data_IF_167980390113
#
_entry.id   IF_167980390113
#
_cell.length_a   1.000
_cell.length_b   1.000
_cell.length_c   1.000
_cell.angle_alpha   90.00
_cell.angle_beta   90.00
_cell.angle_gamma   90.00
#
_symmetry.space_group_name_H-M   'P 1'
#
loop_
_entity.id
_entity.type
_entity.pdbx_description
1 polymer ?
#
# COMPACT_ATOMS: atom_id res chain seq x y z
N UNK A 1 17.66 2.36 12.49
CA UNK A 1 16.43 2.07 11.67
C UNK A 1 16.73 0.53 11.23
N UNK A 2 15.97 0.20 11.32
CA UNK A 2 15.73 -1.95 11.05
C UNK A 2 16.00 -1.94 9.73
N UNK A 3 17.16 -2.78 9.11
CA UNK A 3 17.63 -3.16 7.56
C UNK A 3 16.31 -3.63 6.56
N UNK A 4 15.18 -3.99 7.70
CA UNK A 4 14.10 -4.76 6.90
C UNK A 4 12.94 -3.76 6.35
N UNK A 5 13.38 -2.45 6.94
CA UNK A 5 12.49 -1.65 6.32
C UNK A 5 12.96 -0.85 5.31
N UNK A 6 14.27 -1.15 5.03
CA UNK A 6 15.28 -0.31 3.99
C UNK A 6 14.98 -1.15 2.98
N UNK A 7 15.04 -2.79 2.78
CA UNK A 7 14.81 -3.75 2.20
C UNK A 7 13.27 -3.47 1.65
N UNK A 8 12.38 -3.49 2.08
CA UNK A 8 11.13 -3.49 1.66
C UNK A 8 11.34 -2.09 0.63
N UNK A 9 11.75 -0.68 1.00
CA UNK A 9 11.50 0.49 0.41
C UNK A 9 12.35 0.35 -0.66
N UNK A 10 13.83 -0.45 -1.00
CA UNK A 10 14.39 -0.86 -2.46
C UNK A 10 13.50 -1.67 -2.70
N UNK A 11 12.92 -2.64 -2.24
CA UNK A 11 11.66 -3.47 -3.25
C UNK A 11 10.73 -3.06 -4.20
N UNK A 12 10.17 -2.00 -3.33
CA UNK A 12 8.96 -1.45 -3.86
C UNK A 12 9.42 0.00 -4.49
N UNK A 13 10.35 0.71 -4.44
CA UNK A 13 11.10 1.79 -5.13
C UNK A 13 10.38 3.11 -4.19
N UNK A 14 10.05 2.82 -3.08
CA UNK A 14 9.86 4.35 -2.38
C UNK A 14 10.64 4.69 -1.78
N UNK A 15 10.61 6.34 -2.85
CA UNK A 15 11.50 7.96 -2.48
C UNK A 15 10.95 7.60 -0.93
N UNK A 16 12.35 8.08 -0.73
CA UNK A 16 12.14 8.40 1.31
C UNK A 16 11.33 9.89 1.09
N UNK A 17 10.17 9.48 1.96
CA UNK A 17 9.21 10.29 2.67
C UNK A 17 9.93 11.56 3.06
N UNK A 18 11.18 12.07 3.87
CA UNK A 18 11.56 13.04 4.67
C UNK A 18 11.81 14.12 3.44
N UNK A 19 11.40 14.19 2.50
CA UNK A 19 11.66 15.25 1.39
C UNK A 19 10.81 15.74 0.58
N UNK A 20 9.34 14.83 0.48
CA UNK A 20 8.36 15.23 -0.43
C UNK A 20 6.85 15.04 0.08
N UNK A 21 6.35 16.23 1.00
CA UNK A 21 4.75 16.87 1.25
C UNK A 21 4.11 15.48 2.11
N UNK A 22 2.83 15.56 1.35
CA UNK A 22 1.97 14.51 2.37
C UNK A 22 1.90 13.13 0.92
N UNK A 23 1.71 11.96 1.11
CA UNK A 23 1.75 11.20 0.77
C UNK A 23 0.37 11.50 -0.28
N UNK A 24 0.55 10.93 -1.45
CA UNK A 24 -0.65 11.19 -2.18
C UNK A 24 -1.00 12.72 -3.10
N UNK A 25 -0.35 13.56 -2.20
CA UNK A 25 -0.03 15.23 -2.95
C UNK A 25 0.30 15.16 -4.54
N UNK A 26 0.90 14.28 -5.03
CA UNK A 26 1.57 14.36 -6.32
C UNK A 26 0.81 13.17 -7.12
N UNK A 27 -0.17 12.52 -6.67
CA UNK A 27 -1.15 11.80 -7.55
C UNK A 27 -2.17 12.64 -7.80
N UNK A 28 -2.76 11.59 -8.61
CA UNK A 28 -4.50 12.07 -9.25
C UNK A 28 -5.44 11.86 -7.90
N UNK A 29 -6.65 12.37 -8.12
CA UNK A 29 -7.72 12.46 -7.33
C UNK A 29 -7.97 10.87 -7.51
N UNK A 30 -8.57 10.12 -6.56
CA UNK A 30 -8.92 8.28 -6.22
C UNK A 30 -9.97 8.57 -5.48
N UNK A 31 -10.97 8.25 -5.56
CA UNK A 31 -12.03 8.36 -4.63
C UNK A 31 -12.05 6.43 -3.57
N UNK A 32 -12.02 5.34 -4.82
CA UNK A 32 -11.42 3.87 -4.42
C UNK A 32 -10.85 3.50 -5.97
N UNK A 33 -10.27 2.74 -5.51
CA UNK A 33 -9.57 1.36 -6.75
C UNK A 33 -9.15 0.80 -6.11
N UNK A 34 -9.78 -0.56 -6.74
CA UNK A 34 -9.16 -1.91 -6.98
C UNK A 34 -7.72 -1.89 -7.76
N UNK A 35 -6.94 -2.43 -6.82
CA UNK A 35 -5.46 -2.38 -7.80
C UNK A 35 -5.18 -4.18 -7.81
N UNK A 36 -5.55 -4.77 -7.03
CA UNK A 36 -5.53 -6.57 -7.12
C UNK A 36 -6.68 -6.91 -5.99
N UNK A 37 -6.81 -8.10 -7.00
CA UNK A 37 -7.96 -8.69 -6.34
C UNK A 37 -7.79 -10.28 -6.66
N UNK A 38 -7.31 -11.36 -5.47
CA UNK A 38 -6.74 -12.52 -6.03
C UNK A 38 -8.09 -13.38 -4.51
N UNK A 39 -8.66 -14.09 -5.20
CA UNK A 39 -9.66 -14.94 -4.15
C UNK A 39 -10.52 -14.12 -3.49
N UNK A 40 -10.09 -14.26 -1.94
CA UNK A 40 -10.48 -13.57 -0.93
C UNK A 40 -9.98 -12.34 -0.34
N UNK A 41 -8.57 -11.80 -0.88
CA UNK A 41 -7.42 -11.26 -0.62
C UNK A 41 -8.04 -9.86 -1.75
N UNK A 42 -7.80 -8.91 -1.60
CA UNK A 42 -7.68 -7.66 -2.50
C UNK A 42 -7.64 -6.26 -2.06
N UNK A 43 -6.40 -5.23 -2.73
CA UNK A 43 -5.43 -4.21 -2.32
C UNK A 43 -6.14 -3.12 -3.08
N UNK A 44 -6.50 -2.44 -2.74
CA UNK A 44 -7.85 -1.16 -2.58
C UNK A 44 -6.66 0.30 -2.64
N UNK A 45 -6.70 1.39 -3.70
CA UNK A 45 -6.44 2.72 -3.47
C UNK A 45 -6.95 3.70 -3.20
N UNK A 46 -7.01 4.77 -2.18
CA UNK A 46 -7.66 5.59 -1.97
C UNK A 46 -6.52 7.18 -1.69
N UNK A 47 -7.13 8.03 -2.79
CA UNK A 47 -6.67 9.22 -2.77
C UNK A 47 -7.68 10.30 -3.03
N UNK A 48 -8.41 10.65 -1.99
CA UNK A 48 -10.04 11.56 -2.34
C UNK A 48 -9.84 12.80 -2.43
N UNK A 49 -8.70 13.31 -1.84
CA UNK A 49 -8.37 14.91 -1.74
C UNK A 49 -6.80 15.18 -1.35
N UNK A 50 -5.67 14.87 -2.90
CA UNK A 50 -4.46 15.25 -2.45
C UNK A 50 -3.73 16.04 -2.13
N UNK A 51 -2.74 16.58 -1.05
CA UNK A 51 -2.54 17.55 -1.01
C UNK A 51 -2.70 17.76 0.50
N UNK A 52 -4.71 17.59 0.71
CA UNK A 52 -5.06 17.36 2.01
C UNK A 52 -5.34 16.73 2.62
N UNK A 53 -5.75 15.42 2.24
CA UNK A 53 -5.70 14.17 2.97
C UNK A 53 -4.64 12.68 2.16
N UNK A 54 -3.85 12.61 3.24
CA UNK A 54 -2.97 11.46 2.59
C UNK A 54 -3.58 10.39 2.12
N UNK A 55 -3.10 9.99 1.24
CA UNK A 55 -3.76 8.98 0.33
C UNK A 55 -3.09 7.47 0.80
N UNK A 56 -4.12 6.70 0.84
CA UNK A 56 -4.36 5.67 1.62
C UNK A 56 -3.95 3.82 0.59
N UNK A 57 -3.51 2.96 1.24
CA UNK A 57 -3.75 1.81 0.70
C UNK A 57 -4.20 0.36 1.54
N UNK A 58 -4.99 -0.12 1.06
CA UNK A 58 -5.96 -0.67 2.52
C UNK A 58 -6.12 -2.11 1.28
N UNK A 59 -5.46 -3.56 2.79
CA UNK A 59 -5.83 -4.75 2.57
C UNK A 59 -6.59 -5.19 3.01
N UNK A 60 -8.04 -5.75 2.33
CA UNK A 60 -8.90 -6.09 3.03
C UNK A 60 -8.50 -8.45 2.50
N UNK A 61 -9.26 -8.30 3.78
CA UNK A 61 -9.77 -9.66 3.01
C UNK A 61 -11.28 -9.82 3.36
N UNK A 62 -11.35 -10.36 1.98
CA UNK A 62 -13.34 -10.43 1.57
C UNK A 62 -13.82 -11.52 2.68
N UNK A 63 -13.42 -12.54 3.03
CA UNK A 63 -13.93 -13.39 3.80
C UNK A 63 -14.06 -12.89 5.25
N UNK A 64 -13.65 -12.09 5.75
CA UNK A 64 -13.51 -10.84 6.46
C UNK A 64 -13.68 -10.25 6.35
N UNK A 65 -15.06 -9.08 6.82
CA UNK A 65 -14.63 -7.89 6.03
C UNK A 65 -14.84 -7.00 7.20
N UNK A 66 -14.17 -7.28 8.32
CA UNK A 66 -13.71 -6.87 9.54
C UNK A 66 -12.45 -6.98 9.42
N UNK A 67 -11.43 -7.31 8.49
CA UNK A 67 -9.98 -8.22 8.57
C UNK A 67 -9.63 -6.56 7.55
N UNK A 68 -9.60 -5.17 8.06
CA UNK A 68 -8.85 -3.78 6.56
C UNK A 68 -7.62 -3.92 8.02
N UNK A 69 -6.75 -3.74 6.42
CA UNK A 69 -5.29 -3.38 6.99
C UNK A 69 -4.79 -2.42 6.50
N UNK A 70 -4.33 -1.07 7.15
CA UNK A 70 -3.36 -0.26 6.19
C UNK A 70 -2.33 -0.24 5.83
N UNK A 71 -1.64 0.41 4.91
CA UNK A 71 -0.39 0.47 4.77
C UNK A 71 0.23 1.18 5.39
N UNK A 72 1.32 1.11 5.57
CA UNK A 72 2.31 2.39 6.94
C UNK A 72 3.66 1.93 5.41
N UNK A 73 3.50 3.62 4.74
CA UNK A 73 4.47 3.73 3.88
C UNK A 73 6.11 4.00 4.60
N UNK A 74 5.71 4.45 5.85
CA UNK A 74 7.24 4.45 6.70
C UNK A 74 7.68 3.02 6.60
N UNK A 75 7.17 2.18 7.06
CA UNK A 75 7.99 0.57 7.29
C UNK A 75 7.69 -0.01 6.12
N UNK A 76 6.88 -0.14 5.22
CA UNK A 76 6.80 -0.91 3.68
C UNK A 76 5.70 -1.68 4.13
N UNK A 77 4.78 -1.34 5.11
CA UNK A 77 4.20 -3.19 5.48
C UNK A 77 2.56 -2.33 5.35
N UNK A 78 1.71 -3.85 5.39
CA UNK A 78 0.09 -3.57 6.06
C UNK A 78 0.30 -3.73 8.01
N UNK A 79 -0.31 -2.69 8.58
CA UNK A 79 -0.25 -2.44 9.79
C UNK A 79 -1.11 -3.66 10.41
N UNK A 80 -0.87 -4.55 11.39
CA UNK A 80 -1.69 -5.60 12.28
C UNK A 80 -1.92 -6.83 11.08
N UNK A 81 -1.01 -7.03 9.84
CA UNK A 81 -1.48 -8.27 9.13
C UNK A 81 -0.90 -9.33 9.54
N UNK A 82 -1.50 -10.19 9.96
CA UNK A 82 -1.06 -11.22 10.12
C UNK A 82 0.17 -12.10 9.76
N UNK A 83 1.00 -12.40 9.86
CA UNK A 83 2.39 -13.07 9.25
C UNK A 83 2.01 -14.66 8.39
N UNK A 84 0.70 -15.31 8.59
CA UNK A 84 0.36 -16.21 7.88
C UNK A 84 -0.67 -15.82 6.59
N UNK A 85 -1.07 -14.83 6.65
CA UNK A 85 -1.80 -14.07 5.55
C UNK A 85 -0.64 -13.19 4.52
N UNK A 86 0.68 -13.28 5.27
CA UNK A 86 1.35 -12.13 4.35
C UNK A 86 2.74 -13.02 3.67
N UNK A 87 2.42 -14.40 4.44
CA UNK A 87 3.15 -15.81 3.58
C UNK A 87 2.47 -15.67 2.73
N UNK A 88 0.99 -16.19 2.73
CA UNK A 88 0.55 -16.63 1.75
C UNK A 88 0.33 -16.15 0.36
N UNK A 89 -0.06 -14.54 0.40
CA UNK A 89 0.37 -13.28 -0.50
C UNK A 89 1.64 -12.58 -1.07
N UNK A 90 2.41 -12.03 0.01
CA UNK A 90 3.33 -11.87 -0.16
C UNK A 90 5.01 -12.40 -1.42
N UNK A 91 4.30 -13.30 -1.55
CA UNK A 91 5.33 -14.30 -2.74
C UNK A 91 4.26 -13.68 -4.11
N UNK A 92 3.74 -13.26 -4.20
CA UNK A 92 2.59 -13.34 -4.56
C UNK A 92 2.74 -12.04 -6.02
N UNK A 93 2.94 -12.00 -7.22
CA UNK A 93 3.87 -11.09 -8.10
C UNK A 93 2.66 -10.43 -8.50
N UNK A 94 1.19 -10.33 -8.32
CA UNK A 94 -0.09 -9.35 -8.03
C UNK A 94 0.16 -8.61 -7.15
N UNK A 95 0.08 -9.44 -5.85
CA UNK A 95 0.63 -8.37 -4.86
C UNK A 95 1.51 -7.37 -3.91
N UNK A 96 2.82 -7.95 -4.81
CA UNK A 96 3.95 -7.08 -4.93
C UNK A 96 3.55 -5.70 -5.99
N UNK A 97 2.99 -5.83 -7.20
CA UNK A 97 2.38 -5.13 -8.16
C UNK A 97 1.64 -4.39 -7.94
N UNK A 98 0.83 -4.52 -7.52
CA UNK A 98 -0.75 -3.88 -6.44
C UNK A 98 0.04 -2.65 -5.59
N UNK A 99 1.28 -3.44 -4.77
CA UNK A 99 1.73 -1.93 -3.96
C UNK A 99 2.22 -1.02 -4.67
N UNK A 100 3.35 -1.15 -5.47
CA UNK A 100 3.69 -0.42 -6.52
C UNK A 100 2.46 0.24 -7.39
N UNK A 101 1.75 -0.49 -7.61
CA UNK A 101 1.00 0.45 -8.59
C UNK A 101 -0.05 1.69 -7.49
N UNK A 102 0.05 1.16 -6.25
CA UNK A 102 -0.64 1.74 -5.39
C UNK A 102 0.76 3.08 -5.14
N UNK A 103 1.36 3.02 -4.85
CA UNK A 103 2.82 3.94 -4.46
C UNK A 103 2.66 4.87 -6.01
N UNK A 104 2.85 4.37 -6.77
CA UNK A 104 2.48 5.36 -8.56
C UNK A 104 1.31 6.16 -8.37
N UNK A 105 0.35 5.41 -8.23
CA UNK A 105 -0.79 6.48 -7.96
C UNK A 105 -0.86 7.37 -7.32
N UNK A 106 -0.16 7.41 -5.93
CA UNK A 106 -0.20 8.73 -5.15
C UNK A 106 0.90 9.39 -5.20
N UNK A 107 1.88 9.31 -6.67
CA UNK A 107 2.76 9.79 -6.63
C UNK A 107 4.44 9.24 -5.79
N UNK A 108 4.38 8.03 -5.29
CA UNK A 108 5.57 8.12 -4.35
C UNK A 108 5.95 7.05 -5.15
N UNK A 109 5.95 6.55 -6.21
CA UNK A 109 6.79 5.49 -7.35
C UNK A 109 7.38 6.28 -8.71
#
# INVERSE_FOLDING_TARGET
MDDRVQDMRDLYGIRDPKSAGMIGSNGPQITSKTLWNQGPYRIDVENPNPGQRPGQLHFQDQTNKSAKYQYNFETGQFDGLPRSVLKAVGNNPGFIAAIRKGLAALGEG
#
